data_IF_678543558719
#
_entry.id   IF_678543558719
#
_cell.length_a   1.000
_cell.length_b   1.000
_cell.length_c   1.000
_cell.angle_alpha   90.00
_cell.angle_beta   90.00
_cell.angle_gamma   90.00
#
_symmetry.space_group_name_H-M   'P 1'
#
loop_
_entity.id
_entity.type
_entity.pdbx_description
1 polymer ?
#
# COMPACT_ATOMS: atom_id res chain seq x y z
N UNK A 1 -12.05 -18.15 81.52
CA UNK A 1 -10.25 -17.59 80.61
C UNK A 1 -10.85 -17.97 79.35
N UNK A 2 -10.36 -16.60 78.44
CA UNK A 2 -10.83 -16.88 76.83
C UNK A 2 -9.57 -18.02 76.21
N UNK A 3 -9.88 -18.68 75.67
CA UNK A 3 -9.40 -18.93 74.30
C UNK A 3 -10.38 -19.09 72.74
N UNK A 4 -10.57 -18.33 72.40
CA UNK A 4 -10.55 -17.64 71.10
C UNK A 4 -9.77 -17.79 69.91
N UNK A 5 -9.87 -17.60 68.90
CA UNK A 5 -9.14 -17.66 67.46
C UNK A 5 -7.84 -18.79 67.48
N UNK A 6 -7.82 -19.58 66.67
CA UNK A 6 -8.11 -19.39 65.44
C UNK A 6 -8.36 -20.54 64.54
N UNK A 7 -9.74 -19.96 63.90
CA UNK A 7 -9.67 -20.68 62.58
C UNK A 7 -9.27 -20.28 61.70
N UNK A 8 -8.22 -20.62 61.07
CA UNK A 8 -7.36 -20.39 59.94
C UNK A 8 -8.10 -20.95 58.74
N UNK A 9 -8.78 -19.44 58.26
CA UNK A 9 -9.00 -19.44 56.73
C UNK A 9 -8.27 -19.91 56.02
N UNK A 10 -8.11 -21.29 55.26
CA UNK A 10 -7.38 -21.44 54.43
C UNK A 10 -7.45 -20.33 53.52
N UNK A 11 -6.87 -19.66 52.64
CA UNK A 11 -6.99 -18.82 51.48
C UNK A 11 -7.10 -19.66 50.93
N UNK A 12 -8.57 -19.57 49.75
CA UNK A 12 -8.82 -20.44 48.83
C UNK A 12 -7.79 -19.73 47.81
N UNK A 13 -7.15 -20.91 47.24
CA UNK A 13 -6.12 -20.64 46.23
C UNK A 13 -7.15 -20.42 44.88
N UNK A 14 -7.53 -19.02 44.71
CA UNK A 14 -8.04 -18.62 43.55
C UNK A 14 -7.41 -19.32 42.62
N UNK A 15 -7.89 -20.14 41.77
CA UNK A 15 -6.79 -20.69 40.58
C UNK A 15 -7.28 -19.19 39.18
N UNK A 16 -6.37 -19.29 38.13
CA UNK A 16 -6.91 -18.43 37.04
C UNK A 16 -8.47 -18.81 36.38
N UNK A 17 -8.18 -19.67 36.58
CA UNK A 17 -9.80 -20.83 36.09
C UNK A 17 -10.92 -19.80 36.54
N UNK A 18 -11.09 -19.25 37.75
CA UNK A 18 -12.26 -18.77 38.89
C UNK A 18 -12.58 -17.49 38.56
N UNK A 19 -11.75 -17.05 37.21
CA UNK A 19 -12.11 -15.57 36.79
C UNK A 19 -13.01 -15.76 35.64
N UNK A 20 -13.64 -14.64 35.97
CA UNK A 20 -15.01 -14.43 34.68
C UNK A 20 -14.46 -14.11 33.26
N UNK A 21 -14.94 -14.58 32.93
CA UNK A 21 -14.97 -14.39 30.77
C UNK A 21 -14.09 -13.31 30.35
N UNK A 22 -14.98 -12.32 31.51
CA UNK A 22 -14.12 -10.68 30.73
C UNK A 22 -12.64 -10.41 31.23
N UNK A 23 -12.78 -10.42 32.48
CA UNK A 23 -11.53 -10.82 33.31
C UNK A 23 -10.15 -11.79 32.46
N UNK A 24 -10.81 -13.07 32.17
CA UNK A 24 -10.30 -13.85 31.70
C UNK A 24 -9.54 -13.02 30.15
N UNK A 25 -10.39 -12.81 29.55
CA UNK A 25 -10.25 -12.24 28.00
C UNK A 25 -9.26 -10.89 27.97
N UNK A 26 -9.17 -9.99 28.96
CA UNK A 26 -8.32 -9.14 29.45
C UNK A 26 -6.54 -9.40 29.50
N UNK A 27 -6.71 -10.85 30.33
CA UNK A 27 -5.50 -11.53 30.44
C UNK A 27 -4.81 -11.99 29.63
N UNK A 28 -5.44 -12.84 28.68
CA UNK A 28 -5.28 -13.28 27.42
C UNK A 28 -4.71 -11.94 26.55
N UNK A 29 -5.30 -11.27 26.44
CA UNK A 29 -4.93 -10.14 25.05
C UNK A 29 -3.68 -9.56 25.33
N UNK A 30 -2.64 -9.72 26.82
CA UNK A 30 -1.54 -9.44 26.84
C UNK A 30 -0.69 -10.52 26.61
N UNK A 31 -1.03 -11.85 26.30
CA UNK A 31 -0.11 -12.73 25.85
C UNK A 31 -0.39 -13.24 24.03
N UNK A 32 1.38 -13.44 23.98
CA UNK A 32 1.65 -13.84 22.54
C UNK A 32 1.51 -14.90 22.16
N UNK A 33 0.73 -15.16 20.43
CA UNK A 33 0.23 -16.39 20.06
C UNK A 33 0.66 -18.02 20.61
N UNK A 34 2.12 -17.91 20.77
CA UNK A 34 2.57 -19.18 21.42
C UNK A 34 2.13 -19.21 22.80
N UNK A 35 1.74 -18.28 23.71
CA UNK A 35 1.34 -18.75 24.77
C UNK A 35 -0.17 -18.72 25.03
N UNK A 36 -0.73 -17.83 24.08
CA UNK A 36 -2.30 -18.38 23.90
C UNK A 36 -2.23 -19.99 23.22
N UNK A 37 -1.81 -20.63 22.45
CA UNK A 37 -1.68 -21.44 22.41
C UNK A 37 -1.36 -22.91 23.05
N UNK A 38 -0.43 -22.31 24.18
CA UNK A 38 -0.61 -23.32 25.53
C UNK A 38 -1.63 -23.15 26.19
N UNK A 39 -2.24 -21.63 26.41
CA UNK A 39 -3.46 -22.14 27.52
C UNK A 39 -5.00 -22.32 26.91
N UNK A 40 -4.72 -22.45 25.63
CA UNK A 40 -6.09 -23.25 24.59
C UNK A 40 -6.17 -24.95 25.24
N UNK A 41 -5.13 -25.46 25.42
CA UNK A 41 -4.84 -26.62 26.07
C UNK A 41 -4.93 -26.86 26.97
N UNK A 42 -5.27 -25.68 28.49
CA UNK A 42 -5.74 -25.92 29.53
C UNK A 42 -7.04 -26.51 30.14
N UNK A 43 -8.20 -25.36 29.71
CA UNK A 43 -9.66 -26.03 29.28
C UNK A 43 -10.35 -25.54 28.08
N UNK A 44 -11.44 -26.03 28.12
CA UNK A 44 -12.17 -25.71 27.52
C UNK A 44 -13.21 -24.03 27.80
N UNK A 45 -13.19 -23.99 28.72
CA UNK A 45 -13.73 -22.40 28.70
C UNK A 45 -12.45 -21.35 28.38
N UNK A 46 -11.05 -21.86 28.53
CA UNK A 46 -10.16 -21.00 27.96
C UNK A 46 -10.38 -21.44 26.51
N UNK A 47 -10.05 -22.31 25.91
CA UNK A 47 -10.27 -22.25 24.44
C UNK A 47 -11.36 -21.46 24.08
N UNK A 48 -12.54 -21.76 24.49
CA UNK A 48 -13.81 -20.87 23.77
C UNK A 48 -13.17 -19.30 23.89
N UNK A 49 -12.83 -18.87 25.08
CA UNK A 49 -12.34 -17.48 25.10
C UNK A 49 -11.63 -17.14 24.50
N UNK A 50 -10.48 -17.75 24.11
CA UNK A 50 -9.36 -17.48 23.18
C UNK A 50 -9.75 -17.22 21.76
N UNK A 51 -10.51 -18.19 20.97
CA UNK A 51 -10.71 -18.54 20.14
C UNK A 51 -11.67 -17.99 19.73
N UNK A 52 -12.85 -17.37 20.47
CA UNK A 52 -14.38 -16.77 20.22
C UNK A 52 -13.95 -15.02 20.11
N UNK A 53 -13.16 -14.78 21.45
CA UNK A 53 -13.03 -13.12 21.81
C UNK A 53 -11.46 -12.50 21.71
N UNK A 54 -10.37 -13.68 22.27
CA UNK A 54 -9.06 -13.13 21.87
C UNK A 54 -8.51 -13.00 20.87
N UNK A 55 -8.67 -13.78 19.87
CA UNK A 55 -7.64 -13.78 18.75
C UNK A 55 -8.82 -12.69 17.40
N UNK A 56 -10.19 -12.56 17.33
CA UNK A 56 -10.70 -11.71 17.06
C UNK A 56 -10.49 -10.49 17.29
N UNK A 57 -10.28 -9.87 18.90
CA UNK A 57 -9.98 -8.45 18.94
C UNK A 57 -8.53 -8.58 18.77
N UNK A 58 -7.68 -9.03 18.64
CA UNK A 58 -6.16 -8.98 18.84
C UNK A 58 -6.16 -8.71 17.11
N UNK A 59 -6.97 -9.51 16.02
CA UNK A 59 -7.01 -9.78 14.82
C UNK A 59 -7.56 -8.08 14.20
N UNK A 60 -8.28 -7.28 14.90
CA UNK A 60 -8.88 -6.45 14.84
C UNK A 60 -7.75 -5.10 14.63
N UNK A 61 -7.17 -5.69 15.66
CA UNK A 61 -5.78 -4.45 16.11
C UNK A 61 -4.53 -4.72 15.60
N UNK A 62 -4.66 -5.40 14.96
CA UNK A 62 -3.51 -6.59 14.32
C UNK A 62 -3.01 -5.09 13.11
N UNK A 63 -1.48 -4.77 12.84
CA UNK A 63 -1.34 -3.28 11.88
C UNK A 63 -1.78 -3.82 10.29
N UNK A 64 -0.87 -4.61 9.92
CA UNK A 64 -0.80 -4.96 8.60
C UNK A 64 -2.42 -5.94 8.23
N UNK A 65 -2.48 -7.25 9.19
CA UNK A 65 -3.03 -8.21 9.24
C UNK A 65 -4.44 -7.96 9.54
N UNK A 66 -4.99 -6.51 10.32
CA UNK A 66 -5.97 -6.35 10.55
C UNK A 66 -6.86 -5.74 9.17
N UNK A 67 -6.14 -5.74 8.15
CA UNK A 67 -7.46 -4.70 6.90
C UNK A 67 -7.90 -5.95 6.23
N UNK A 68 -9.17 -5.44 6.01
CA UNK A 68 -9.84 -6.93 5.20
C UNK A 68 -9.84 -6.28 3.84
N UNK A 69 -9.15 -5.25 3.26
CA UNK A 69 -8.94 -5.12 2.40
C UNK A 69 -7.41 -5.67 1.81
N UNK A 70 -6.58 -5.75 2.64
CA UNK A 70 -5.40 -6.46 3.02
C UNK A 70 -5.68 -8.09 2.52
N UNK A 71 -6.77 -8.56 3.30
CA UNK A 71 -6.63 -10.34 3.50
C UNK A 71 -8.23 -10.53 2.35
N UNK A 72 -8.50 -9.59 1.78
CA UNK A 72 -9.47 -9.50 0.09
C UNK A 72 -8.57 -9.73 -0.89
N UNK A 73 -7.40 -9.07 -0.68
CA UNK A 73 -6.13 -9.27 -1.55
C UNK A 73 -5.46 -10.58 -1.66
N UNK A 74 -5.50 -11.18 -0.68
CA UNK A 74 -4.98 -12.95 -0.20
C UNK A 74 -5.42 -13.56 -0.63
N UNK A 75 -4.66 -14.42 -1.54
CA UNK A 75 -4.77 -16.24 -2.37
C UNK A 75 -5.58 -16.64 -1.00
N UNK A 76 -4.82 -16.75 0.01
CA UNK A 76 -4.72 -17.28 1.05
C UNK A 76 -5.81 -17.09 2.08
N UNK A 77 -7.01 -17.88 2.76
CA UNK A 77 -7.56 -17.47 3.54
C UNK A 77 -7.36 -17.93 4.60
N UNK A 78 -7.10 -16.98 5.52
CA UNK A 78 -6.05 -17.02 6.97
C UNK A 78 -7.28 -16.59 7.89
N UNK A 79 -6.80 -18.03 9.34
CA UNK A 79 -7.80 -17.73 10.28
C UNK A 79 -7.45 -16.33 11.19
N UNK A 80 -8.28 -15.92 12.07
CA UNK A 80 -7.97 -14.85 13.19
C UNK A 80 -6.70 -15.09 13.81
N UNK A 81 -6.81 -16.10 14.62
CA UNK A 81 -5.38 -16.97 14.83
C UNK A 81 -4.35 -16.99 13.82
N UNK A 82 -4.15 -17.16 12.66
CA UNK A 82 -3.17 -17.06 11.75
C UNK A 82 -2.87 -15.46 11.51
N UNK A 83 -3.56 -14.81 10.96
CA UNK A 83 -3.64 -13.33 10.91
C UNK A 83 -3.29 -12.44 12.14
N UNK A 84 -3.32 -12.47 13.77
CA UNK A 84 -2.38 -12.48 14.47
C UNK A 84 -1.06 -13.03 14.37
N UNK A 85 -0.62 -14.11 14.05
CA UNK A 85 0.67 -14.54 13.92
C UNK A 85 1.25 -14.05 13.22
N UNK A 86 0.52 -13.71 11.58
CA UNK A 86 1.44 -13.25 10.76
C UNK A 86 1.98 -11.89 11.09
N UNK A 87 0.92 -10.76 11.85
CA UNK A 87 1.15 -9.51 12.46
C UNK A 87 2.40 -9.45 13.52
N UNK A 88 2.84 -10.51 13.99
CA UNK A 88 4.19 -11.03 14.89
C UNK A 88 5.36 -11.00 13.65
N UNK A 89 5.18 -11.50 12.67
CA UNK A 89 6.15 -11.91 11.88
C UNK A 89 6.17 -10.65 10.90
N UNK A 90 5.35 -9.63 10.60
CA UNK A 90 5.15 -8.28 9.95
C UNK A 90 5.99 -7.20 10.98
N UNK A 91 5.78 -7.52 12.78
CA UNK A 91 6.21 -6.16 13.42
C UNK A 91 8.16 -6.85 13.80
N UNK A 92 8.04 -8.45 13.71
CA UNK A 92 9.83 -8.68 14.23
C UNK A 92 10.28 -9.14 12.97
N UNK A 93 9.78 -8.41 11.58
CA UNK A 93 10.88 -8.60 10.03
C UNK A 93 11.03 -10.25 9.87
N UNK A 94 10.40 -10.70 10.30
CA UNK A 94 10.54 -12.25 9.81
C UNK A 94 9.68 -12.75 8.47
N UNK A 95 10.80 -12.77 7.31
CA UNK A 95 10.15 -13.30 5.89
C UNK A 95 10.78 -13.86 5.07
N UNK A 96 10.83 -14.55 4.07
CA UNK A 96 11.35 -15.07 3.21
C UNK A 96 11.03 -13.79 2.12
N UNK A 97 12.32 -14.06 1.26
CA UNK A 97 12.22 -12.82 0.10
C UNK A 97 12.57 -14.19 -1.32
N UNK A 98 12.19 -13.66 -2.43
CA UNK A 98 12.04 -14.34 -3.87
C UNK A 98 12.37 -13.01 -4.48
N UNK A 99 12.95 -13.26 -5.68
CA UNK A 99 13.19 -12.40 -6.96
C UNK A 99 13.13 -12.47 -7.78
N UNK A 100 12.45 -11.69 -9.22
CA UNK A 100 11.48 -12.18 -10.25
C UNK A 100 11.47 -11.19 -11.41
N UNK A 101 11.73 -11.22 -12.17
CA UNK A 101 12.07 -10.49 -13.69
C UNK A 101 12.83 -9.67 -13.61
N UNK A 102 14.23 -10.58 -13.93
CA UNK A 102 15.36 -9.25 -13.89
C UNK A 102 16.04 -9.10 -14.95
N UNK A 103 15.92 -7.78 -15.29
CA UNK A 103 16.36 -7.06 -16.34
C UNK A 103 17.75 -6.36 -16.26
N UNK A 104 18.54 -6.45 -17.66
CA UNK A 104 19.66 -5.54 -17.53
C UNK A 104 19.69 -4.20 -17.62
N UNK A 105 18.51 -3.96 -18.33
CA UNK A 105 18.39 -2.25 -18.20
C UNK A 105 17.17 -1.92 -17.43
N UNK A 106 17.45 -0.60 -16.49
CA UNK A 106 17.03 -0.33 -15.76
C UNK A 106 15.38 0.47 -15.73
N UNK A 107 14.48 0.04 -15.34
CA UNK A 107 12.79 0.19 -15.76
C UNK A 107 12.31 0.94 -14.61
N UNK A 108 11.53 2.29 -14.67
CA UNK A 108 10.75 2.11 -12.94
C UNK A 108 9.02 1.99 -13.67
N UNK A 109 9.43 0.45 -13.37
CA UNK A 109 8.24 -0.19 -13.52
C UNK A 109 7.38 -0.22 -12.40
N UNK A 110 5.81 -0.16 -12.91
CA UNK A 110 4.69 0.23 -12.12
C UNK A 110 4.52 -0.98 -11.37
N UNK A 111 3.32 -0.97 -10.76
CA UNK A 111 2.88 -2.61 -10.08
C UNK A 111 1.05 -2.11 -9.76
N UNK A 112 0.27 -3.09 -9.43
CA UNK A 112 -1.05 -3.50 -9.05
C UNK A 112 -1.02 -4.96 -8.73
N UNK A 113 -1.73 -5.16 -7.42
CA UNK A 113 -2.04 -6.47 -7.67
C UNK A 113 -3.84 -6.47 -7.29
N UNK A 114 -4.12 -8.01 -7.78
CA UNK A 114 -5.40 -8.37 -7.33
C UNK A 114 -5.28 -9.99 -6.72
N UNK A 115 -6.22 -10.24 -5.85
CA UNK A 115 -6.33 -11.79 -5.46
C UNK A 115 -5.55 -12.82 -5.74
N UNK A 116 -5.63 -12.81 -7.43
CA UNK A 116 -5.38 -13.39 -8.05
C UNK A 116 -4.24 -13.39 -9.16
N UNK A 117 -3.88 -12.23 -9.83
CA UNK A 117 -3.19 -11.76 -10.44
C UNK A 117 -2.40 -10.29 -10.00
N UNK A 118 -0.94 -10.30 -10.64
CA UNK A 118 0.14 -9.66 -10.30
C UNK A 118 0.18 -9.00 -12.19
N UNK A 119 0.15 -7.35 -11.54
CA UNK A 119 -0.25 -6.53 -13.09
C UNK A 119 1.61 -5.84 -12.75
N UNK A 120 2.36 -5.65 -13.54
CA UNK A 120 3.53 -5.00 -13.58
C UNK A 120 3.76 -4.66 -15.42
N UNK A 121 4.49 -3.14 -15.00
CA UNK A 121 4.87 -2.75 -16.15
C UNK A 121 6.33 -2.87 -16.79
N UNK A 122 6.34 -3.44 -18.04
CA UNK A 122 7.89 -3.61 -18.55
C UNK A 122 7.87 -3.26 -20.05
N UNK A 123 9.22 -2.57 -20.23
CA UNK A 123 9.67 -2.20 -21.83
C UNK A 123 8.13 -1.90 -22.68
N UNK A 124 7.23 -0.60 -22.17
CA UNK A 124 6.24 -0.51 -22.95
C UNK A 124 5.22 -1.09 -22.75
N UNK A 125 5.30 -2.52 -21.87
CA UNK A 125 3.92 -3.37 -22.05
C UNK A 125 3.17 -3.31 -20.35
N UNK A 126 1.87 -3.47 -20.42
CA UNK A 126 1.29 -3.77 -18.71
C UNK A 126 1.38 -5.51 -19.06
N UNK A 127 1.92 -6.61 -18.15
CA UNK A 127 1.77 -7.49 -18.06
C UNK A 127 1.20 -8.22 -16.72
N UNK A 128 0.24 -9.56 -17.26
CA UNK A 128 -0.49 -9.73 -15.80
C UNK A 128 0.20 -11.33 -15.90
N UNK A 129 0.40 -11.30 -14.58
CA UNK A 129 1.17 -12.85 -14.04
C UNK A 129 0.42 -13.53 -13.13
N UNK A 130 -0.10 -14.76 -12.96
CA UNK A 130 -0.62 -14.92 -11.52
C UNK A 130 -0.59 -15.37 -10.54
N UNK A 131 -0.58 -15.38 -9.38
CA UNK A 131 -0.21 -15.44 -8.14
C UNK A 131 -0.72 -17.12 -7.44
N UNK A 132 0.73 -17.69 -7.35
CA UNK A 132 0.16 -18.75 -6.91
C UNK A 132 -0.01 -19.01 -5.50
N UNK A 133 -0.56 -20.49 -4.98
CA UNK A 133 -0.45 -20.72 -3.26
C UNK A 133 1.52 -21.48 -3.40
N UNK A 134 1.76 -21.80 -4.48
CA UNK A 134 2.98 -22.41 -4.26
C UNK A 134 4.44 -21.89 -4.09
N UNK A 135 5.52 -22.63 -3.54
CA UNK A 135 6.83 -22.21 -3.14
C UNK A 135 7.10 -21.17 -3.85
N UNK A 136 6.72 -20.87 -5.61
CA UNK A 136 7.10 -20.06 -5.96
C UNK A 136 6.47 -18.48 -5.98
N UNK A 137 4.81 -18.53 -5.54
CA UNK A 137 4.47 -17.35 -5.01
C UNK A 137 3.77 -16.83 -6.43
N UNK A 138 4.23 -16.64 -7.32
CA UNK A 138 3.82 -16.09 -9.09
C UNK A 138 4.20 -17.15 -10.18
N UNK A 139 3.05 -17.37 -10.86
CA UNK A 139 3.49 -17.72 -12.12
C UNK A 139 4.23 -17.13 -13.12
N UNK A 140 5.27 -17.48 -13.51
CA UNK A 140 6.17 -16.14 -14.29
C UNK A 140 6.10 -16.12 -15.67
N UNK A 141 4.81 -17.15 -16.57
CA UNK A 141 4.34 -17.01 -17.41
C UNK A 141 3.03 -15.92 -17.53
N UNK A 142 3.11 -15.10 -18.46
CA UNK A 142 2.74 -14.38 -18.93
C UNK A 142 0.66 -14.65 -18.94
N UNK A 143 0.03 -14.24 -18.30
CA UNK A 143 -1.61 -14.16 -18.10
C UNK A 143 -2.42 -14.13 -19.55
N UNK A 144 -1.95 -12.78 -19.52
CA UNK A 144 -2.16 -11.93 -20.54
C UNK A 144 -1.47 -10.33 -20.64
N UNK A 145 -1.62 -9.44 -21.54
CA UNK A 145 -0.65 -8.47 -21.59
C UNK A 145 -1.08 -7.62 -22.83
N UNK A 146 -1.05 -5.89 -22.97
CA UNK A 146 -1.06 -4.77 -23.43
C UNK A 146 -0.15 -4.39 -23.75
N UNK A 147 -0.27 -4.11 -24.88
CA UNK A 147 0.76 -3.40 -25.50
C UNK A 147 2.07 -4.05 -26.29
N UNK A 148 3.13 -3.57 -26.85
CA UNK A 148 3.71 -4.23 -27.50
C UNK A 148 5.64 -3.85 -27.71
N UNK A 149 6.42 -4.71 -27.69
CA UNK A 149 8.10 -4.44 -27.99
C UNK A 149 8.17 -3.98 -28.86
N UNK A 150 8.77 -2.14 -27.66
CA UNK A 150 9.12 -1.40 -28.15
C UNK A 150 8.40 0.19 -28.44
N UNK A 151 7.21 -0.28 -28.04
CA UNK A 151 6.31 0.88 -27.33
C UNK A 151 7.01 1.37 -26.17
N UNK A 152 7.01 3.03 -26.16
CA UNK A 152 7.38 4.21 -25.38
C UNK A 152 7.14 3.67 -23.68
N UNK A 153 7.95 3.20 -22.84
CA UNK A 153 7.77 3.08 -21.32
C UNK A 153 6.81 3.40 -20.81
N UNK A 154 5.94 2.42 -19.80
CA UNK A 154 4.69 3.33 -19.02
C UNK A 154 5.15 3.46 -17.63
N UNK A 155 5.08 4.88 -17.40
CA UNK A 155 5.75 5.82 -16.74
C UNK A 155 4.71 5.78 -15.42
N UNK A 156 3.24 5.60 -15.42
CA UNK A 156 2.81 5.40 -14.25
C UNK A 156 1.44 4.57 -14.46
N UNK A 157 0.75 4.14 -13.88
CA UNK A 157 -0.17 3.13 -13.76
C UNK A 157 -1.63 3.59 -12.47
N UNK A 158 -2.36 3.33 -13.37
CA UNK A 158 -3.51 3.27 -12.09
C UNK A 158 -4.69 2.43 -12.41
N UNK A 159 -4.70 1.71 -11.77
CA UNK A 159 -6.22 0.29 -11.90
C UNK A 159 -7.06 0.67 -10.63
N UNK A 160 -8.28 0.83 -11.14
CA UNK A 160 -9.42 0.54 -10.39
C UNK A 160 -10.29 -0.74 -10.88
N UNK A 161 -10.97 -1.85 -10.39
CA UNK A 161 -11.70 -2.66 -10.28
C UNK A 161 -10.98 -3.36 -11.89
N UNK A 162 -11.18 -3.73 -12.97
CA UNK A 162 -11.28 -4.21 -14.55
C UNK A 162 -10.10 -2.98 -15.32
N UNK A 163 -10.59 -1.97 -14.82
CA UNK A 163 -9.59 -0.91 -15.97
C UNK A 163 -8.58 -0.07 -15.37
N UNK A 164 -7.71 -0.58 -16.26
CA UNK A 164 -5.99 0.12 -16.16
C UNK A 164 -6.02 1.54 -16.75
N UNK A 165 -5.40 2.58 -16.55
CA UNK A 165 -5.07 3.50 -17.08
C UNK A 165 -3.74 3.44 -16.76
N UNK A 166 -3.21 3.74 -18.06
CA UNK A 166 -1.61 4.51 -18.01
C UNK A 166 -1.45 5.03 -19.20
N UNK A 167 0.20 5.91 -18.53
CA UNK A 167 0.61 7.07 -19.01
C UNK A 167 1.68 6.90 -19.81
N UNK A 168 2.60 7.08 -20.88
CA UNK A 168 3.80 6.33 -21.71
C UNK A 168 4.49 7.95 -21.89
N UNK A 169 5.99 7.38 -21.98
CA UNK A 169 6.92 8.87 -22.09
C UNK A 169 6.93 9.52 -23.45
N UNK A 170 6.11 8.59 -24.65
CA UNK A 170 6.37 9.38 -25.61
C UNK A 170 4.62 10.47 -25.50
N UNK A 171 4.15 10.91 -24.26
CA UNK A 171 2.95 11.14 -24.86
C UNK A 171 1.15 10.53 -24.77
N UNK A 172 1.58 9.47 -25.02
CA UNK A 172 0.09 8.62 -25.01
C UNK A 172 -0.54 8.44 -23.69
N UNK A 173 -1.71 8.27 -23.95
CA UNK A 173 -2.49 7.42 -22.79
C UNK A 173 -3.28 6.03 -23.20
N UNK A 174 -3.26 4.99 -22.23
CA UNK A 174 -3.64 3.70 -22.49
C UNK A 174 -4.74 3.11 -21.38
N UNK A 175 -5.44 3.41 -22.06
CA UNK A 175 -6.89 2.51 -21.63
C UNK A 175 -7.17 1.21 -21.68
N UNK A 176 -7.21 0.30 -20.89
CA UNK A 176 -7.61 -0.88 -20.44
C UNK A 176 -8.69 -1.52 -19.78
N UNK A 177 -9.77 -2.37 -20.62
CA UNK A 177 -10.66 -2.59 -19.72
C UNK A 177 -10.44 -4.57 -19.51
N UNK A 178 -9.93 -4.96 -18.56
CA UNK A 178 -10.06 -6.28 -18.37
C UNK A 178 -11.25 -7.31 -18.46
N UNK A 179 -12.03 -8.03 -19.38
CA UNK A 179 -12.76 -8.55 -19.63
C UNK A 179 -13.47 -8.76 -20.74
N UNK A 180 -13.63 -7.40 -21.24
CA UNK A 180 -14.25 -7.09 -22.77
C UNK A 180 -12.90 -6.77 -23.47
N UNK A 181 -12.03 -6.72 -22.75
CA UNK A 181 -10.51 -6.95 -23.69
C UNK A 181 -10.30 -5.48 -24.70
N UNK A 182 -10.90 -4.40 -24.82
CA UNK A 182 -11.02 -3.13 -25.17
C UNK A 182 -10.06 -2.44 -24.72
N UNK A 183 -9.23 -1.87 -25.95
CA UNK A 183 -8.20 -1.23 -25.46
C UNK A 183 -8.63 -0.22 -26.45
N UNK A 184 -7.89 1.05 -25.98
CA UNK A 184 -7.96 2.56 -26.24
C UNK A 184 -6.32 3.22 -26.22
N UNK A 185 -6.00 3.81 -27.61
CA UNK A 185 -4.51 4.46 -26.83
C UNK A 185 -4.58 5.59 -27.72
N UNK A 186 -4.28 7.22 -26.99
CA UNK A 186 -4.99 8.39 -27.65
C UNK A 186 -3.48 9.21 -27.34
N UNK A 187 -2.83 10.02 -28.56
CA UNK A 187 -2.42 11.32 -27.80
C UNK A 187 -2.34 12.03 -27.48
N UNK A 188 -2.24 12.74 -26.32
CA UNK A 188 -2.84 14.10 -25.21
C UNK A 188 -2.03 14.94 -25.53
N UNK A 189 -0.15 14.78 -25.73
CA UNK A 189 1.19 15.75 -25.66
C UNK A 189 2.11 15.34 -26.14
N UNK A 190 2.78 15.71 -26.54
CA UNK A 190 4.49 15.61 -27.02
C UNK A 190 5.50 15.39 -25.49
N UNK A 191 4.47 15.37 -24.66
CA UNK A 191 5.97 15.72 -23.09
C UNK A 191 5.62 14.48 -22.90
N UNK A 192 6.47 14.03 -21.69
CA UNK A 192 6.58 12.56 -20.86
C UNK A 192 5.11 12.69 -20.06
N UNK A 193 4.30 11.72 -19.95
CA UNK A 193 3.37 11.75 -19.24
C UNK A 193 3.53 11.33 -17.98
N UNK A 194 4.03 12.22 -16.77
CA UNK A 194 4.70 11.74 -15.50
C UNK A 194 3.57 11.03 -14.40
N UNK A 195 2.07 11.45 -14.25
CA UNK A 195 1.04 10.24 -13.59
C UNK A 195 -0.20 10.56 -14.09
N UNK A 196 -0.68 9.37 -13.86
CA UNK A 196 -2.33 9.31 -14.14
C UNK A 196 -3.43 8.82 -13.17
N UNK A 197 -3.82 9.10 -13.12
CA UNK A 197 -5.22 8.91 -12.04
C UNK A 197 -6.50 8.99 -12.50
N UNK A 198 -7.34 8.19 -12.30
CA UNK A 198 -8.83 8.55 -12.92
C UNK A 198 -9.98 7.93 -11.27
N UNK A 199 -11.57 8.53 -11.79
CA UNK A 199 -12.30 7.58 -10.79
C UNK A 199 -13.83 7.93 -11.50
N UNK A 200 -14.33 6.76 -11.32
CA UNK A 200 -15.80 6.53 -12.34
C UNK A 200 -15.03 6.88 -13.96
N UNK A 201 -15.46 8.01 -14.53
CA UNK A 201 -15.28 8.47 -15.76
C UNK A 201 -14.93 9.84 -16.08
N UNK A 202 -14.09 9.94 -14.30
CA UNK A 202 -13.05 11.53 -14.71
C UNK A 202 -11.80 10.72 -14.30
N UNK A 203 -10.73 11.43 -15.93
CA UNK A 203 -9.65 11.00 -16.03
C UNK A 203 -8.11 11.77 -15.93
N UNK A 204 -7.52 11.95 -14.81
CA UNK A 204 -6.94 12.96 -14.99
C UNK A 204 -5.40 12.80 -15.16
N UNK A 205 -4.71 13.41 -16.07
CA UNK A 205 -3.32 13.07 -16.18
C UNK A 205 -1.94 14.59 -16.14
N UNK A 206 -0.63 14.15 -15.22
CA UNK A 206 -0.15 15.51 -15.17
C UNK A 206 0.89 14.97 -16.39
N UNK A 207 1.69 16.12 -17.14
CA UNK A 207 3.03 15.87 -17.70
C UNK A 207 4.17 15.78 -16.83
N UNK A 208 5.93 15.61 -17.63
CA UNK A 208 6.57 16.22 -16.89
C UNK A 208 6.65 17.73 -16.68
N UNK A 209 6.34 18.12 -17.53
CA UNK A 209 7.38 19.36 -17.60
C UNK A 209 5.96 20.78 -17.70
N UNK A 210 5.13 20.35 -18.70
CA UNK A 210 4.28 21.28 -18.96
C UNK A 210 2.59 21.48 -18.34
N UNK A 211 1.80 20.55 -18.20
CA UNK A 211 0.06 20.83 -18.07
C UNK A 211 -0.06 19.60 -17.35
N UNK A 212 -1.16 19.89 -16.48
CA UNK A 212 -2.24 19.00 -16.19
C UNK A 212 -3.26 18.59 -16.88
N UNK A 213 -3.93 17.43 -17.27
CA UNK A 213 -5.34 17.72 -18.23
C UNK A 213 -6.09 16.95 -17.45
N UNK A 214 -7.63 17.32 -18.01
CA UNK A 214 -8.68 16.53 -17.26
C UNK A 214 -9.66 16.27 -18.54
N UNK A 215 -9.86 15.23 -17.70
CA UNK A 215 -10.66 14.42 -19.34
C UNK A 215 -12.32 13.64 -18.77
N UNK A 216 -13.01 13.81 -19.66
CA UNK A 216 -14.23 12.91 -19.43
C UNK A 216 -13.90 11.68 -20.36
N UNK A 217 -14.46 10.38 -19.89
CA UNK A 217 -14.25 9.42 -20.54
C UNK A 217 -15.87 8.60 -21.43
N UNK A 218 -15.81 9.23 -22.82
CA UNK A 218 -17.27 8.85 -23.07
C UNK A 218 -16.97 7.16 -23.69
N UNK A 219 -17.24 6.70 -23.24
CA UNK A 219 -17.02 4.85 -24.07
C UNK A 219 -17.50 4.98 -25.28
N UNK A 220 -17.67 4.28 -26.39
CA UNK A 220 -17.74 4.57 -27.67
C UNK A 220 -19.15 3.36 -27.84
N UNK A 221 -19.89 4.19 -28.37
CA UNK A 221 -21.14 3.49 -28.66
C UNK A 221 -20.99 2.29 -29.33
N UNK A 222 -21.42 0.89 -29.13
CA UNK A 222 -20.78 -0.38 -29.63
C UNK A 222 -21.93 -0.49 -30.94
N UNK A 223 -22.54 0.51 -31.68
CA UNK A 223 -23.26 0.48 -32.62
C UNK A 223 -22.63 1.29 -33.96
N UNK A 224 -21.63 2.31 -33.36
CA UNK A 224 -21.44 3.32 -34.22
C UNK A 224 -19.69 3.11 -34.32
N UNK A 225 -19.55 2.75 -35.63
CA UNK A 225 -18.10 2.71 -36.15
C UNK A 225 -17.28 3.90 -35.75
N UNK A 226 -17.10 4.75 -34.17
CA UNK A 226 -16.72 5.92 -34.53
C UNK A 226 -15.19 5.60 -33.98
N UNK A 227 -14.35 5.98 -34.55
CA UNK A 227 -13.12 6.37 -34.50
C UNK A 227 -12.56 7.69 -34.15
N UNK A 228 -13.09 7.98 -32.99
CA UNK A 228 -13.01 9.19 -32.52
C UNK A 228 -12.48 8.62 -31.24
N UNK A 229 -11.76 10.37 -31.03
CA UNK A 229 -10.97 10.32 -29.36
C UNK A 229 -12.52 10.00 -28.37
N UNK A 230 -11.69 8.82 -27.51
CA UNK A 230 -12.89 8.62 -26.17
C UNK A 230 -12.52 9.44 -25.48
N UNK A 231 -11.68 10.42 -24.90
CA UNK A 231 -11.34 11.40 -24.14
C UNK A 231 -11.42 12.75 -24.72
N UNK A 232 -12.48 13.18 -24.23
CA UNK A 232 -13.12 14.60 -24.53
C UNK A 232 -12.49 15.51 -23.12
N UNK A 233 -11.41 16.61 -24.04
CA UNK A 233 -10.82 16.95 -22.93
C UNK A 233 -12.05 18.30 -21.84
N UNK A 234 -12.13 18.00 -20.80
CA UNK A 234 -12.98 18.95 -20.10
C UNK A 234 -11.94 20.19 -19.38
N UNK A 235 -10.65 19.96 -18.98
CA UNK A 235 -9.77 20.73 -18.86
C UNK A 235 -8.59 20.94 -19.00
N UNK A 236 -7.73 22.10 -18.87
CA UNK A 236 -6.29 21.83 -18.97
C UNK A 236 -5.45 22.52 -17.80
N UNK A 237 -4.74 22.70 -16.66
CA UNK A 237 -4.41 23.44 -15.81
C UNK A 237 -2.79 23.41 -16.09
N UNK A 238 -2.23 24.67 -16.30
CA UNK A 238 -1.01 25.27 -16.79
C UNK A 238 0.39 25.15 -16.07
N UNK A 239 0.24 24.04 -15.17
CA UNK A 239 1.31 23.19 -14.10
C UNK A 239 1.36 21.76 -14.23
N UNK A 240 2.97 21.52 -14.31
CA UNK A 240 3.05 20.10 -14.20
C UNK A 240 3.29 19.58 -12.64
N UNK A 241 3.12 18.04 -12.25
CA UNK A 241 3.30 17.84 -11.21
C UNK A 241 3.83 16.28 -10.78
N UNK A 242 4.65 15.79 -10.28
CA UNK A 242 5.29 14.62 -9.83
C UNK A 242 3.89 13.46 -9.65
N UNK A 243 2.98 13.59 -9.03
CA UNK A 243 2.16 13.23 -8.24
C UNK A 243 0.69 13.26 -8.44
N UNK A 244 0.18 12.32 -8.56
CA UNK A 244 -1.78 13.03 -8.99
C UNK A 244 -2.76 12.01 -8.69
N UNK A 245 -3.40 11.92 -7.45
CA UNK A 245 -4.31 11.29 -7.07
C UNK A 245 -5.92 11.48 -7.03
N UNK A 246 -6.87 11.14 -7.41
CA UNK A 246 -8.07 11.88 -8.04
C UNK A 246 -9.41 11.01 -6.76
N UNK A 247 -9.74 11.68 -6.11
CA UNK A 247 -11.19 11.82 -5.14
C UNK A 247 -12.58 12.53 -5.20
N UNK A 248 -13.55 11.78 -6.47
CA UNK A 248 -14.40 12.11 -6.89
C UNK A 248 -14.05 13.39 -7.38
N UNK A 249 -14.46 15.02 -6.49
CA UNK A 249 -14.31 15.80 -8.05
C UNK A 249 -12.73 17.05 -7.41
N UNK A 250 -12.10 15.89 -6.20
CA UNK A 250 -10.48 16.94 -5.89
C UNK A 250 -9.63 16.23 -6.15
N UNK A 251 -8.88 16.71 -7.06
CA UNK A 251 -7.47 15.83 -6.92
C UNK A 251 -6.34 16.48 -6.85
N UNK A 252 -6.16 15.24 -5.70
CA UNK A 252 -4.06 15.94 -4.38
C UNK A 252 -3.46 16.61 -5.60
N UNK A 253 -2.54 16.92 -5.66
CA UNK A 253 -1.24 16.72 -6.24
C UNK A 253 -0.23 17.46 -6.10
N UNK A 254 0.99 16.68 -5.99
CA UNK A 254 2.40 16.79 -5.49
C UNK A 254 3.37 17.45 -6.50
N UNK A 255 3.75 18.63 -6.27
CA UNK A 255 5.15 18.97 -7.27
C UNK A 255 6.00 18.34 -6.93
N UNK A 256 7.04 18.17 -7.72
CA UNK A 256 8.67 17.60 -7.66
C UNK A 256 9.96 18.77 -6.91
N UNK A 257 9.25 20.01 -7.20
CA UNK A 257 9.82 20.68 -6.09
C UNK A 257 9.39 22.19 -5.85
N UNK A 258 8.87 22.67 -4.36
CA UNK A 258 8.38 24.04 -4.09
C UNK A 258 9.67 24.65 -3.26
N UNK A 259 10.10 25.64 -3.42
CA UNK A 259 10.85 26.61 -3.07
C UNK A 259 10.39 27.29 -1.64
N UNK A 260 8.94 27.41 -1.78
CA UNK A 260 7.81 27.72 -0.58
C UNK A 260 7.55 26.44 0.52
N UNK A 261 7.85 25.58 -0.03
CA UNK A 261 7.29 24.42 1.56
C UNK A 261 6.33 24.16 1.00
N UNK A 262 5.40 24.33 -0.20
CA UNK A 262 4.12 24.35 -0.67
C UNK A 262 4.02 23.10 -1.59
N UNK A 263 4.41 22.12 -1.73
CA UNK A 263 4.55 21.38 -2.61
C UNK A 263 3.23 20.08 -3.02
N UNK A 264 2.51 20.09 -1.51
CA UNK A 264 1.25 19.42 -1.88
C UNK A 264 0.10 20.81 -2.21
N UNK A 265 -0.84 20.42 -3.22
CA UNK A 265 -1.81 21.17 -3.49
C UNK A 265 -3.04 20.08 -3.91
N UNK A 266 -4.60 20.99 -3.47
CA UNK A 266 -5.48 20.17 -3.96
C UNK A 266 -6.26 21.02 -5.09
N UNK A 267 -6.25 20.40 -6.25
CA UNK A 267 -7.48 20.70 -7.34
C UNK A 267 -8.83 20.58 -7.22
N UNK A 268 -9.54 21.45 -7.02
CA UNK A 268 -11.00 21.12 -6.71
C UNK A 268 -11.59 21.12 -8.29
N UNK A 269 -11.72 20.41 -9.17
CA UNK A 269 -12.70 20.04 -9.90
C UNK A 269 -13.80 20.66 -10.79
N UNK A 270 -14.69 20.75 -9.88
CA UNK A 270 -15.59 21.76 -9.96
C UNK A 270 -15.77 23.08 -10.24
N UNK A 271 -14.87 23.76 -9.38
CA UNK A 271 -14.72 25.12 -9.33
C UNK A 271 -13.19 25.37 -10.06
N UNK A 272 -12.77 24.71 -10.66
CA UNK A 272 -11.36 24.72 -11.29
C UNK A 272 -10.52 25.60 -10.52
N UNK A 273 -10.48 25.48 -9.52
CA UNK A 273 -9.16 26.24 -8.56
C UNK A 273 -8.62 25.32 -7.93
N UNK A 274 -7.43 25.91 -7.58
CA UNK A 274 -6.10 25.08 -6.87
C UNK A 274 -5.83 25.79 -5.29
N UNK A 275 -5.89 25.42 -4.76
CA UNK A 275 -6.10 25.22 -3.30
C UNK A 275 -4.32 24.70 -2.67
N UNK A 276 -3.80 25.51 -2.46
CA UNK A 276 -2.43 24.93 -1.31
C UNK A 276 -2.66 24.83 0.03
N UNK A 277 -2.32 23.52 0.49
CA UNK A 277 -2.57 22.76 1.86
C UNK A 277 -1.43 23.44 2.49
N UNK A 278 -1.53 23.84 3.81
CA UNK A 278 -0.50 23.98 4.82
C UNK A 278 0.51 22.95 5.13
N UNK A 279 0.95 22.32 3.83
CA UNK A 279 1.82 21.11 4.69
C UNK A 279 2.99 21.23 4.30
N UNK A 280 4.46 20.90 5.10
CA UNK A 280 5.91 22.00 5.15
C UNK A 280 6.51 21.18 3.83
N UNK A 281 6.14 20.50 2.75
CA UNK A 281 6.20 19.83 1.65
C UNK A 281 7.00 20.74 0.58
N UNK A 282 8.97 20.12 0.57
CA UNK A 282 9.39 20.57 -0.51
C UNK A 282 9.26 20.14 -2.11
N UNK A 283 8.99 18.45 -1.68
CA UNK A 283 8.54 17.49 -2.88
C UNK A 283 7.73 16.69 -2.56
N UNK A 284 6.53 16.61 -2.94
CA UNK A 284 5.73 15.34 -2.74
C UNK A 284 6.29 14.23 -3.83
N UNK A 285 6.45 12.60 -3.62
CA UNK A 285 6.50 11.85 -5.15
C UNK A 285 5.92 10.75 -4.95
N UNK A 286 4.65 10.77 -4.12
CA UNK A 286 3.41 9.63 -4.16
C UNK A 286 2.59 10.56 -2.84
N UNK A 287 1.73 10.47 -3.75
CA UNK A 287 -0.07 11.18 -2.60
C UNK A 287 -1.17 9.55 -2.67
N UNK A 288 -1.62 9.32 -1.71
CA UNK A 288 -2.57 8.46 -1.51
C UNK A 288 -3.82 8.90 -1.10
N UNK A 289 -4.89 9.08 -1.20
CA UNK A 289 -6.34 9.31 -0.16
C UNK A 289 -6.68 8.30 0.53
N UNK A 290 -6.89 8.56 2.27
CA UNK A 290 -6.85 7.59 2.97
C UNK A 290 -8.44 7.84 2.95
N UNK A 291 -9.21 8.47 3.07
CA UNK A 291 -10.70 8.40 2.70
C UNK A 291 -10.70 10.10 2.30
N UNK A 292 -12.37 10.53 2.33
CA UNK A 292 -12.80 11.54 1.83
C UNK A 292 -12.15 12.87 1.82
N UNK A 293 -10.82 12.93 3.15
CA UNK A 293 -10.99 14.27 3.65
C UNK A 293 -9.51 14.27 3.72
N UNK A 294 -8.69 12.66 3.97
CA UNK A 294 -7.60 12.53 4.42
C UNK A 294 -6.53 12.04 3.57
N UNK A 295 -5.53 12.86 3.00
CA UNK A 295 -4.28 12.71 2.08
C UNK A 295 -3.26 12.43 2.87
N UNK A 296 -2.52 10.96 2.17
CA UNK A 296 -1.34 10.35 2.83
C UNK A 296 -0.15 11.02 1.84
N UNK A 297 1.00 11.30 1.90
CA UNK A 297 1.86 12.07 0.95
C UNK A 297 3.52 11.63 1.54
N UNK A 298 3.87 10.89 0.33
CA UNK A 298 5.21 10.53 0.60
C UNK A 298 6.44 11.66 0.22
N UNK A 299 7.24 12.00 1.08
CA UNK A 299 8.35 13.31 0.59
C UNK A 299 9.32 13.04 0.81
N UNK A 300 10.33 14.57 -0.47
CA UNK A 300 11.44 14.48 -0.50
C UNK A 300 12.05 14.65 0.90
N UNK A 301 11.56 15.24 1.85
CA UNK A 301 12.17 15.63 2.89
C UNK A 301 12.21 14.94 4.38
N UNK A 302 12.13 13.50 3.62
CA UNK A 302 12.17 11.94 4.34
C UNK A 302 11.52 12.00 5.04
N UNK A 303 9.86 12.78 4.90
CA UNK A 303 8.35 12.34 6.25
C UNK A 303 7.71 11.79 5.07
N UNK A 304 6.68 10.82 5.61
CA UNK A 304 5.50 10.88 5.23
C UNK A 304 4.56 11.26 6.29
N UNK A 305 3.35 12.18 5.32
CA UNK A 305 3.01 13.14 6.33
C UNK A 305 0.99 12.79 6.01
N UNK A 306 0.40 12.49 6.74
CA UNK A 306 -1.23 12.61 6.84
C UNK A 306 -1.59 14.15 7.19
N UNK A 307 -2.59 14.57 5.88
CA UNK A 307 -2.89 15.96 6.04
C UNK A 307 -4.37 15.52 6.03
N UNK A 308 -5.39 16.59 6.65
CA UNK A 308 -6.28 16.95 6.44
C UNK A 308 -6.74 17.96 5.17
N UNK A 309 -7.31 17.79 4.50
CA UNK A 309 -8.20 18.53 3.30
C UNK A 309 -8.86 19.70 3.65
N UNK A 310 -9.69 19.66 4.73
CA UNK A 310 -10.61 20.77 5.10
C UNK A 310 -9.63 21.52 5.99
N UNK A 311 -8.95 21.16 7.12
CA UNK A 311 -8.08 22.01 7.75
C UNK A 311 -6.85 22.62 6.80
N UNK A 312 -6.69 22.06 5.92
CA UNK A 312 -5.05 22.40 5.18
C UNK A 312 -3.72 21.78 5.67
N UNK A 313 -4.18 21.27 7.22
CA UNK A 313 -3.02 20.97 8.14
C UNK A 313 -2.72 19.54 7.90
N UNK A 314 -1.03 19.56 8.38
CA UNK A 314 -0.77 17.83 8.59
C UNK A 314 -1.18 17.51 9.95
N UNK A 315 -2.06 16.26 10.13
CA UNK A 315 -2.65 15.98 11.67
C UNK A 315 -1.35 15.18 11.83
N UNK A 316 -0.27 14.36 11.08
CA UNK A 316 0.51 13.68 11.51
C UNK A 316 1.80 13.52 10.70
N UNK A 317 3.15 13.32 11.11
CA UNK A 317 4.11 13.14 10.41
C UNK A 317 4.73 12.09 10.98
N UNK A 318 5.71 11.47 9.96
CA UNK A 318 6.50 10.05 10.30
C UNK A 318 7.88 10.25 9.57
N UNK A 319 8.76 10.53 9.92
CA UNK A 319 10.33 10.43 9.83
C UNK A 319 10.83 9.33 9.51
N UNK A 320 11.55 9.47 8.44
CA UNK A 320 12.76 7.53 7.96
C UNK A 320 13.84 8.16 8.95
N UNK A 321 13.96 7.08 10.05
CA UNK A 321 15.42 7.06 11.17
C UNK A 321 16.64 7.19 10.23
N UNK A 322 16.48 6.90 8.97
CA UNK A 322 17.98 7.07 8.17
C UNK A 322 17.68 8.70 7.15
N UNK A 323 16.80 9.32 7.21
CA UNK A 323 16.79 10.51 6.11
C UNK A 323 16.87 9.91 5.08
N UNK A 324 16.26 8.91 4.47
CA UNK A 324 16.10 8.94 3.26
C UNK A 324 14.51 9.26 3.03
N UNK A 325 14.22 10.01 1.78
CA UNK A 325 13.19 10.75 1.12
C UNK A 325 12.03 9.21 0.64
N UNK A 326 10.68 9.40 1.26
CA UNK A 326 9.72 8.83 1.05
C UNK A 326 9.39 8.66 -0.77
N UNK A 327 9.48 7.42 -1.47
CA UNK A 327 9.20 7.45 -2.83
C UNK A 327 8.07 7.20 -3.35
N UNK A 328 7.78 6.06 -2.76
CA UNK A 328 6.00 5.62 -2.92
C UNK A 328 5.54 4.80 -2.00
N UNK A 329 4.14 5.01 -1.81
CA UNK A 329 3.18 4.97 -0.51
C UNK A 329 2.42 3.27 -0.62
N UNK A 330 1.89 2.54 0.18
CA UNK A 330 0.64 1.48 0.20
C UNK A 330 0.07 1.17 1.58
N UNK A 331 -1.60 1.73 1.36
CA UNK A 331 -2.07 2.22 2.35
C UNK A 331 -2.91 0.48 2.29
N UNK A 332 -2.74 -0.27 3.33
CA UNK A 332 -3.75 -0.74 3.33
C UNK A 332 -5.36 -0.88 4.15
N UNK A 333 -5.86 0.47 3.89
CA UNK A 333 -7.32 0.93 4.19
C UNK A 333 -7.72 0.77 5.59
N UNK A 334 -6.36 0.48 6.64
CA UNK A 334 -6.85 0.77 8.06
C UNK A 334 -5.65 1.13 8.74
N UNK A 335 -4.56 1.12 9.11
CA UNK A 335 -3.99 1.86 10.04
C UNK A 335 -2.02 1.68 9.75
N UNK A 336 -2.14 0.42 8.72
CA UNK A 336 -0.91 0.18 7.87
C UNK A 336 -0.42 1.41 6.86
N UNK A 337 0.61 1.93 6.80
CA UNK A 337 1.30 2.30 5.54
C UNK A 337 2.52 1.81 5.37
N UNK A 338 3.12 1.15 4.03
CA UNK A 338 4.17 0.44 3.71
C UNK A 338 4.77 1.97 2.89
N UNK A 339 6.20 2.03 3.31
CA UNK A 339 6.47 3.29 2.69
C UNK A 339 8.01 2.91 1.64
N UNK A 340 8.21 2.58 0.04
CA UNK A 340 9.68 2.38 -0.53
C UNK A 340 10.50 3.78 -0.26
N UNK A 341 11.60 3.43 0.10
CA UNK A 341 12.56 4.36 0.41
C UNK A 341 13.65 4.44 -0.61
N UNK A 342 14.22 5.33 -0.54
CA UNK A 342 15.17 6.15 -2.02
C UNK A 342 16.39 5.27 -2.03
N UNK A 343 17.07 4.15 -0.96
CA UNK A 343 18.10 3.92 -0.99
C UNK A 343 17.87 1.97 -0.30
N UNK A 344 19.20 1.14 -0.57
CA UNK A 344 18.88 -0.28 -0.32
C UNK A 344 17.51 -1.13 -0.27
N UNK A 345 17.00 -0.81 -1.64
CA UNK A 345 15.65 -1.50 -1.42
C UNK A 345 14.84 -1.87 -0.35
N UNK A 346 14.82 -0.77 0.19
CA UNK A 346 14.45 -0.24 1.57
C UNK A 346 12.77 0.06 1.45
N UNK A 347 12.30 -0.94 2.60
CA UNK A 347 10.95 -0.28 2.99
C UNK A 347 10.49 -0.32 4.58
N UNK A 348 9.78 0.63 4.66
CA UNK A 348 9.30 0.69 6.26
C UNK A 348 8.44 0.35 6.20
N UNK A 349 7.65 0.48 7.92
CA UNK A 349 6.20 0.19 8.20
C UNK A 349 5.60 1.32 8.81
N UNK A 350 4.75 1.86 8.92
CA UNK A 350 4.62 3.19 9.79
C UNK A 350 2.73 2.37 9.92
N UNK A 351 2.24 2.87 11.41
CA UNK A 351 1.35 2.74 11.85
C UNK A 351 0.80 4.09 12.60
N UNK A 352 -0.64 4.52 11.51
CA UNK A 352 -1.10 5.64 11.22
C UNK A 352 -1.95 5.94 12.52
N UNK A 353 -1.74 5.06 13.69
CA UNK A 353 -2.01 5.44 15.29
C UNK A 353 -0.79 6.14 16.44
N UNK A 354 0.20 5.67 15.70
CA UNK A 354 1.89 5.82 16.26
C UNK A 354 2.35 7.03 15.64
N UNK A 355 1.97 8.59 15.71
CA UNK A 355 2.71 9.54 14.79
C UNK A 355 4.81 9.08 15.65
N UNK A 356 5.69 9.85 15.02
CA UNK A 356 6.90 9.91 14.61
C UNK A 356 7.69 8.73 15.20
N UNK A 357 6.63 7.23 15.34
CA UNK A 357 7.50 5.73 15.11
C UNK A 357 7.54 4.78 13.76
N UNK A 358 8.84 4.76 13.42
CA UNK A 358 8.82 3.54 12.27
C UNK A 358 8.54 2.18 13.18
N UNK A 359 7.45 1.39 12.62
CA UNK A 359 7.29 0.49 13.30
C UNK A 359 8.68 -0.90 12.95
N UNK A 360 8.67 -0.77 11.88
CA UNK A 360 9.52 -2.09 11.01
C UNK A 360 9.90 -1.13 9.97
N UNK A 361 11.48 -1.97 9.70
CA UNK A 361 11.96 -1.86 8.30
C UNK A 361 12.32 -3.46 7.63
N UNK A 362 12.30 -3.13 6.56
CA UNK A 362 12.49 -4.36 5.42
C UNK A 362 14.14 -4.40 4.80
N UNK A 363 14.31 -4.91 4.56
CA UNK A 363 15.28 -4.95 4.02
C UNK A 363 15.90 -6.34 2.72
N UNK A 364 15.61 -6.24 1.27
CA UNK A 364 15.62 -7.22 0.67
C UNK A 364 17.20 -7.36 0.54
N UNK A 365 17.48 -8.50 0.27
CA UNK A 365 18.67 -9.19 0.62
C UNK A 365 19.85 -8.53 -1.20
N UNK A 366 20.95 -7.93 -0.63
CA UNK A 366 21.73 -7.46 -1.54
C UNK A 366 22.37 -8.46 -2.14
N UNK A 367 22.08 -7.97 -3.57
CA UNK A 367 23.46 -9.55 -5.00
C UNK A 367 24.12 -8.51 -5.29
N UNK A 368 23.87 -7.20 -6.16
CA UNK A 368 24.97 -6.91 -6.14
C UNK A 368 25.59 -5.36 -5.45
N UNK A 369 26.27 -4.58 -5.94
CA UNK A 369 26.70 -3.23 -5.24
C UNK A 369 25.60 -1.96 -4.78
N UNK A 370 24.90 -2.12 -5.98
CA UNK A 370 24.15 -1.26 -6.78
C UNK A 370 23.02 -0.75 -4.92
N UNK A 371 23.02 0.51 -4.95
CA UNK A 371 21.62 0.41 -4.37
C UNK A 371 20.47 1.15 -5.38
N UNK A 372 19.05 0.49 -5.02
CA UNK A 372 18.02 1.36 -5.66
C UNK A 372 16.93 1.92 -4.63
N UNK A 373 16.53 2.35 -5.13
CA UNK A 373 15.16 3.10 -4.90
C UNK A 373 13.58 2.11 -4.87
N UNK A 374 12.94 2.11 -4.18
CA UNK A 374 11.73 1.52 -4.02
C UNK A 374 10.49 2.44 -5.22
N UNK A 375 10.77 2.09 -6.06
CA UNK A 375 9.34 2.74 -6.86
C UNK A 375 8.23 2.58 -7.14
N UNK A 376 7.50 1.27 -6.63
CA UNK A 376 6.34 0.79 -6.11
C UNK A 376 6.34 -0.45 -5.04
N UNK A 377 5.02 0.02 -4.46
CA UNK A 377 4.97 -1.09 -3.26
C UNK A 377 3.62 -1.21 -3.75
N UNK A 378 3.25 -2.76 -3.22
CA UNK A 378 1.77 -3.36 -3.05
C UNK A 378 2.23 -4.48 -1.81
N UNK A 379 1.11 -4.60 -1.07
CA UNK A 379 0.48 -5.78 -0.35
C UNK A 379 -0.28 -6.28 0.35
N UNK A 380 -0.57 -7.49 0.51
CA UNK A 380 -1.79 -8.55 1.09
C UNK A 380 -1.93 -8.50 2.42
N UNK A 381 -2.36 -9.14 3.29
CA UNK A 381 -2.00 -9.31 4.74
C UNK A 381 -0.77 -10.41 4.91
N UNK A 382 -0.01 -11.07 3.76
CA UNK A 382 0.87 -12.30 4.30
C UNK A 382 2.22 -11.94 3.57
N UNK A 383 2.00 -10.94 1.90
CA UNK A 383 3.06 -10.54 1.09
C UNK A 383 2.94 -9.16 0.66
N UNK A 384 4.82 -8.70 0.63
CA UNK A 384 4.73 -7.29 0.26
C UNK A 384 5.16 -7.73 -1.13
N UNK A 385 4.97 -6.87 -2.10
CA UNK A 385 5.53 -6.82 -3.54
C UNK A 385 6.05 -5.26 -3.80
N UNK A 386 7.91 -5.48 -3.97
CA UNK A 386 8.20 -4.76 -3.65
C UNK A 386 9.25 -4.29 -5.56
N UNK A 387 8.84 -3.36 -6.11
CA UNK A 387 9.56 -2.97 -7.36
C UNK A 387 10.81 -2.23 -7.47
N UNK A 388 11.59 -2.33 -8.03
CA UNK A 388 13.17 -1.89 -8.29
C UNK A 388 13.56 -1.79 -9.41
N UNK A 389 15.03 -0.97 -9.38
CA UNK A 389 15.26 -0.86 -10.87
C UNK A 389 15.66 -2.11 -11.92
N UNK A 390 15.62 -3.46 -11.22
CA UNK A 390 16.06 -4.22 -12.71
C UNK A 390 15.12 -5.69 -12.08
N UNK A 391 14.58 -5.21 -11.02
CA UNK A 391 13.44 -6.72 -10.51
C UNK A 391 12.38 -6.52 -9.67
N UNK A 392 11.31 -7.28 -9.95
CA UNK A 392 10.61 -7.31 -8.30
C UNK A 392 11.32 -8.46 -7.65
N UNK A 393 10.76 -7.73 -6.29
CA UNK A 393 10.66 -8.28 -5.03
C UNK A 393 9.71 -9.04 -4.88
N UNK A 394 9.59 -10.35 -3.83
CA UNK A 394 8.55 -10.63 -3.07
C UNK A 394 8.94 -10.74 -1.36
N UNK A 395 8.52 -10.13 -0.61
CA UNK A 395 8.87 -10.94 0.59
C UNK A 395 7.37 -11.65 1.18
N UNK A 396 7.09 -12.47 1.94
CA UNK A 396 6.47 -13.16 2.73
C UNK A 396 6.73 -13.65 3.88
N UNK A 397 5.80 -13.08 4.59
CA UNK A 397 5.87 -13.12 5.98
C UNK A 397 5.15 -14.56 6.60
N UNK A 398 4.23 -15.06 5.79
CA UNK A 398 3.99 -16.56 6.23
C UNK A 398 5.68 -17.67 6.39
N UNK A 399 6.21 -17.12 7.22
CA UNK A 399 7.51 -17.77 7.33
C UNK A 399 8.03 -17.44 8.90
N UNK A 400 7.38 -18.34 9.63
CA UNK A 400 7.55 -18.66 11.16
C UNK A 400 8.63 -19.07 11.67
N UNK A 401 9.09 -19.89 10.18
CA UNK A 401 11.00 -20.52 10.28
C UNK A 401 11.51 -19.31 10.06
N UNK A 402 11.77 -18.40 9.47
CA UNK A 402 12.31 -17.17 9.17
C UNK A 402 13.17 -16.15 10.28
N UNK A 403 14.23 -16.05 9.75
CA UNK A 403 15.10 -14.99 11.42
C UNK A 403 14.49 -14.08 11.40
N UNK A 404 14.48 -13.78 12.80
CA UNK A 404 13.92 -12.44 13.32
C UNK A 404 14.64 -11.50 12.45
N UNK A 405 14.57 -10.56 12.29
CA UNK A 405 15.30 -9.19 11.63
C UNK A 405 14.63 -8.12 12.34
N UNK A 406 14.37 -7.87 13.83
CA UNK A 406 14.15 -6.75 14.28
C UNK A 406 15.02 -5.37 14.00
N UNK A 407 14.53 -3.97 13.34
CA UNK A 407 14.84 -3.38 13.48
C UNK A 407 14.12 -1.97 13.74
N UNK A 408 12.93 -2.37 14.65
CA UNK A 408 12.36 -1.42 15.29
C UNK A 408 12.97 -0.60 16.75
N UNK A 409 14.01 -0.95 16.81
CA UNK A 409 14.50 0.03 17.78
C UNK A 409 16.19 0.78 17.83
N UNK A 410 15.70 0.77 16.28
CA UNK A 410 17.07 1.49 15.97
C UNK A 410 17.27 3.06 15.51
#
# INVERSE_FOLDING_TARGET
>A
MRNQGETNTLASNKQLCDLDEYSLAHVFLFLNVGDLDRCVLVCKKFQHIIQRVVFPKKCKHALVTGSDHGAALSPYHYTRRKRVKLDENWRYGRYEERSYFHHNVMYISQLAIDKDCLYMTHGGRLQAHRRTKSVHMIDTRIAWMVGSVGDSDITSLAKKNNRFFAGRMDGKILLYEHGSGQQHLQTITNDIIKAVDFNKDVYAVTTKNESTYVFNYSPPDRELLYDGDVFEHSHVYPNAYETIKLNNNLLAVGKFHCSKKRALQLIDLYSCTIQQLNSPSTAVYDVLWKDEHCILCGNFDTTMRLVDVRTGNDEACWTDPYNASVYCLSYNGTYAVHCGMKYHYRTNLYDLRAPNRCVQMYFPLKKNSNFSPVYRIAADCSQMFVVTDHNLRILNFDADWAATKDYASI
#
